data_IF_271117380358
#
_entry.id   IF_271117380358
#
_cell.length_a   1.000
_cell.length_b   1.000
_cell.length_c   1.000
_cell.angle_alpha   90.00
_cell.angle_beta   90.00
_cell.angle_gamma   90.00
#
_symmetry.space_group_name_H-M   'P 1'
#
loop_
_entity.id
_entity.type
_entity.pdbx_description
1 polymer ?
#
# COMPACT_ATOMS: atom_id res chain seq x y z
N UNK A 1 -4.56 31.38 14.53
CA UNK A 1 -4.61 30.14 13.33
C UNK A 1 -5.75 29.54 13.55
N UNK A 2 -6.57 29.44 12.36
CA UNK A 2 -7.07 28.37 12.65
C UNK A 2 -6.79 27.10 11.49
N UNK A 3 -6.74 26.07 11.77
CA UNK A 3 -7.04 25.05 10.39
C UNK A 3 -8.02 24.76 9.87
N UNK A 4 -7.73 25.47 9.02
CA UNK A 4 -8.80 24.64 7.55
C UNK A 4 -8.39 23.31 7.51
N UNK A 5 -9.13 22.43 7.66
CA UNK A 5 -8.68 20.78 7.68
C UNK A 5 -9.74 20.61 6.17
N UNK A 6 -9.20 20.45 4.99
CA UNK A 6 -10.32 19.54 3.48
C UNK A 6 -9.58 18.59 3.51
N UNK A 7 -10.47 17.72 3.53
CA UNK A 7 -10.12 16.20 3.51
C UNK A 7 -10.47 15.61 2.08
N UNK A 8 -11.08 16.42 1.01
CA UNK A 8 -11.34 16.06 -0.37
C UNK A 8 -10.09 16.91 -0.92
N UNK A 9 -9.24 17.65 -0.66
CA UNK A 9 -8.20 18.00 -1.69
C UNK A 9 -7.54 17.03 -2.89
N UNK A 10 -8.14 17.11 -4.17
CA UNK A 10 -8.07 16.31 -5.46
C UNK A 10 -6.52 15.61 -5.30
N UNK A 11 -5.27 16.44 -5.14
CA UNK A 11 -3.70 16.44 -5.00
C UNK A 11 -3.96 15.15 -4.00
N UNK A 12 -4.43 15.47 -2.78
CA UNK A 12 -4.44 14.64 -1.63
C UNK A 12 -4.66 12.83 -1.98
N UNK A 13 -6.14 13.32 -2.72
CA UNK A 13 -6.86 11.84 -3.35
C UNK A 13 -6.25 11.46 -4.46
N UNK A 14 -5.38 12.13 -5.72
CA UNK A 14 -4.59 11.79 -6.61
C UNK A 14 -3.05 10.76 -5.48
N UNK A 15 -2.44 11.29 -4.77
CA UNK A 15 -1.10 11.16 -3.87
C UNK A 15 -2.23 9.44 -3.26
N UNK A 16 -3.03 9.39 -2.69
CA UNK A 16 -3.49 8.05 -1.68
C UNK A 16 -3.44 7.27 -2.90
N UNK A 17 -4.45 7.43 -3.94
CA UNK A 17 -4.78 6.96 -5.57
C UNK A 17 -3.69 6.31 -5.52
N UNK A 18 -2.74 6.88 -6.03
CA UNK A 18 -1.23 6.51 -6.54
C UNK A 18 -0.41 5.14 -5.98
N UNK A 19 -0.31 5.27 -4.64
CA UNK A 19 0.19 3.67 -3.49
C UNK A 19 -0.94 2.75 -3.59
N UNK A 20 -2.58 3.19 -3.87
CA UNK A 20 -3.47 2.42 -3.88
C UNK A 20 -3.51 1.44 -4.49
N UNK A 21 -3.08 2.39 -6.12
CA UNK A 21 -3.29 1.36 -7.36
C UNK A 21 -1.66 0.49 -7.52
N UNK A 22 -0.94 0.90 -7.23
CA UNK A 22 0.46 -0.06 -7.25
C UNK A 22 -0.42 -1.37 -6.48
N UNK A 23 -0.70 -1.52 -6.04
CA UNK A 23 -1.06 -3.24 -5.29
C UNK A 23 -2.95 -3.59 -6.20
N UNK A 24 -3.24 -2.73 -7.51
CA UNK A 24 -3.94 -3.49 -7.75
C UNK A 24 -3.94 -4.62 -8.44
N UNK A 25 -5.07 -5.89 -8.22
CA UNK A 25 -5.35 -7.09 -8.45
C UNK A 25 -4.71 -7.37 -7.17
N UNK A 26 -4.22 -7.09 -5.86
CA UNK A 26 -4.27 -7.82 -4.96
C UNK A 26 -5.09 -8.40 -4.17
N UNK A 27 -5.40 -9.32 -3.97
CA UNK A 27 -6.25 -10.15 -3.30
C UNK A 27 -6.81 -9.71 -1.64
N UNK A 28 -8.34 -9.08 -1.44
CA UNK A 28 -8.59 -8.88 -0.11
C UNK A 28 -8.06 -9.47 0.84
N UNK A 29 -7.56 -9.71 1.83
CA UNK A 29 -7.27 -10.52 3.12
C UNK A 29 -8.89 -10.99 3.54
N UNK A 30 -9.98 -11.45 3.29
CA UNK A 30 -11.09 -11.32 4.06
C UNK A 30 -10.96 -12.58 5.09
N UNK A 31 -10.72 -11.94 6.38
CA UNK A 31 -10.44 -12.53 7.22
C UNK A 31 -10.73 -13.98 7.86
N UNK A 32 -10.20 -15.00 7.85
CA UNK A 32 -10.18 -16.66 7.95
C UNK A 32 -9.08 -17.52 7.03
N UNK A 33 -8.08 -17.68 7.29
CA UNK A 33 -6.81 -18.11 7.67
C UNK A 33 -6.53 -19.07 8.61
N UNK A 34 -7.16 -20.65 8.62
CA UNK A 34 -6.14 -21.83 9.71
C UNK A 34 -5.59 -21.54 9.35
N UNK A 35 -4.24 -20.95 10.23
CA UNK A 35 -2.47 -21.92 9.77
C UNK A 35 -2.41 -23.56 10.21
N UNK A 36 -2.34 -24.58 9.04
CA UNK A 36 -1.83 -25.63 9.63
C UNK A 36 -0.86 -25.78 10.21
N UNK A 37 -0.80 -25.98 11.72
CA UNK A 37 -0.23 -26.17 12.67
C UNK A 37 1.48 -26.78 12.73
N UNK A 38 1.59 -26.53 11.96
CA UNK A 38 3.14 -27.46 11.49
C UNK A 38 4.48 -26.74 10.37
N UNK A 39 5.15 -25.50 11.35
CA UNK A 39 6.67 -26.15 10.95
C UNK A 39 7.12 -24.49 11.35
N UNK A 40 7.51 -25.01 13.07
CA UNK A 40 8.84 -24.69 13.61
C UNK A 40 9.09 -23.17 13.89
N UNK A 41 8.23 -22.18 14.06
CA UNK A 41 8.49 -20.88 14.35
C UNK A 41 7.88 -20.61 15.81
N UNK A 42 8.66 -20.79 17.11
CA UNK A 42 8.42 -20.24 18.02
C UNK A 42 8.00 -18.47 18.62
N UNK A 43 6.59 -18.73 18.32
CA UNK A 43 6.06 -17.29 18.80
C UNK A 43 5.00 -17.92 20.35
N UNK A 44 4.77 -16.92 20.96
CA UNK A 44 4.19 -17.12 22.49
C UNK A 44 2.91 -18.35 22.10
N UNK A 45 2.69 -18.88 23.08
CA UNK A 45 1.86 -20.07 23.14
C UNK A 45 0.50 -19.16 24.00
N UNK A 46 -0.38 -19.00 22.66
CA UNK A 46 -1.73 -17.49 23.25
C UNK A 46 -2.14 -17.04 21.75
N UNK A 47 -1.48 -17.29 21.20
CA UNK A 47 -2.18 -16.16 19.65
C UNK A 47 -1.75 -17.14 18.43
N UNK A 48 -3.48 -17.94 18.31
CA UNK A 48 -3.42 -18.80 17.36
C UNK A 48 -3.43 -18.68 15.91
N UNK A 49 -3.54 -17.11 15.82
CA UNK A 49 -4.16 -16.61 14.42
C UNK A 49 -2.87 -14.98 14.17
N UNK A 50 -1.68 -15.06 13.90
CA UNK A 50 -0.86 -14.38 13.28
C UNK A 50 -1.15 -14.19 11.84
N UNK A 51 -2.44 -12.51 11.67
CA UNK A 51 -2.80 -12.10 10.57
C UNK A 51 -0.89 -11.14 9.62
N UNK A 52 -0.16 -11.71 9.17
CA UNK A 52 0.78 -11.28 8.35
C UNK A 52 0.09 -10.90 6.60
N UNK A 53 0.93 -9.67 6.64
CA UNK A 53 0.25 -9.39 5.12
C UNK A 53 1.31 -9.99 4.48
N UNK A 54 0.55 -10.61 3.22
CA UNK A 54 0.97 -11.62 2.31
C UNK A 54 0.82 -10.52 0.74
N UNK A 55 2.26 -10.24 0.37
CA UNK A 55 2.00 -9.79 -1.09
C UNK A 55 1.97 -11.23 -2.68
N UNK A 56 0.66 -10.99 -3.13
CA UNK A 56 0.64 -11.96 -3.92
C UNK A 56 0.70 -11.76 -5.19
N UNK A 57 0.80 -10.35 -5.53
CA UNK A 57 1.20 -9.40 -7.24
C UNK A 57 2.88 -10.44 -7.02
N UNK A 58 2.90 -10.53 -8.19
CA UNK A 58 4.12 -11.02 -9.06
C UNK A 58 4.85 -9.52 -8.96
N UNK A 59 6.27 -9.69 -9.33
CA UNK A 59 6.87 -8.41 -9.87
C UNK A 59 6.34 -8.12 -10.90
N UNK A 60 6.02 -8.70 -12.24
CA UNK A 60 5.25 -7.85 -13.21
C UNK A 60 4.25 -7.07 -13.00
N UNK A 61 3.55 -7.35 -12.20
CA UNK A 61 1.96 -7.42 -12.16
C UNK A 61 2.36 -6.23 -11.40
N UNK A 62 3.23 -5.61 -10.04
CA UNK A 62 3.75 -4.46 -9.50
C UNK A 62 4.50 -3.41 -10.70
N UNK A 63 5.02 -4.06 -11.39
CA UNK A 63 6.04 -3.46 -12.39
C UNK A 63 4.74 -2.62 -13.50
N UNK A 64 3.89 -3.65 -13.95
CA UNK A 64 2.79 -2.94 -14.82
C UNK A 64 1.63 -1.64 -14.01
N UNK A 65 1.17 -2.11 -12.73
CA UNK A 65 0.47 -1.15 -11.67
C UNK A 65 1.91 0.39 -11.74
N UNK A 66 2.85 0.40 -11.18
CA UNK A 66 3.98 1.49 -11.00
C UNK A 66 3.75 2.33 -12.69
N UNK A 67 3.82 1.29 -13.85
CA UNK A 67 4.06 2.27 -14.90
C UNK A 67 2.45 2.72 -15.46
N UNK A 68 2.01 2.49 -15.19
CA UNK A 68 0.42 2.78 -15.27
C UNK A 68 0.00 3.73 -14.31
N UNK A 69 0.15 3.81 -12.98
CA UNK A 69 0.83 5.52 -12.13
C UNK A 69 1.72 6.08 -12.47
N UNK A 70 2.68 5.65 -12.98
CA UNK A 70 3.63 7.31 -13.59
C UNK A 70 3.00 7.94 -15.14
N UNK A 71 2.76 6.80 -15.84
CA UNK A 71 1.77 7.50 -16.96
C UNK A 71 1.13 8.48 -16.72
N UNK A 72 -0.06 7.93 -15.67
CA UNK A 72 -1.15 9.20 -15.48
C UNK A 72 -0.52 10.02 -14.44
N UNK A 73 0.53 10.04 -14.07
CA UNK A 73 1.50 11.31 -12.77
C UNK A 73 1.82 12.20 -14.06
N UNK A 74 1.76 11.67 -15.58
CA UNK A 74 2.72 12.10 -16.51
C UNK A 74 4.06 11.82 -16.07
N UNK A 75 4.63 11.20 -15.28
CA UNK A 75 6.20 10.23 -14.86
C UNK A 75 7.09 9.58 -15.74
N UNK A 76 8.28 9.42 -16.14
CA UNK A 76 8.70 8.43 -16.81
C UNK A 76 8.67 6.87 -16.41
N UNK A 77 8.70 6.18 -17.27
CA UNK A 77 8.13 4.89 -16.86
C UNK A 77 9.14 3.87 -16.22
N UNK A 78 9.31 3.25 -15.26
CA UNK A 78 10.07 2.88 -14.41
C UNK A 78 10.13 1.14 -15.41
N UNK A 79 11.93 0.88 -15.95
CA UNK A 79 12.45 -0.18 -16.90
C UNK A 79 11.93 -1.93 -16.55
N UNK A 80 12.22 -1.98 -15.38
CA UNK A 80 12.62 -3.17 -14.25
C UNK A 80 12.55 -2.67 -12.87
N UNK A 81 11.64 -3.51 -12.44
CA UNK A 81 12.19 -3.13 -10.89
C UNK A 81 13.72 -3.94 -10.46
N UNK A 82 14.04 -3.49 -9.07
CA UNK A 82 14.84 -4.25 -8.17
C UNK A 82 14.31 -4.95 -7.04
N UNK A 83 13.84 -6.74 -7.60
CA UNK A 83 13.10 -7.09 -6.73
C UNK A 83 13.35 -7.46 -5.47
N UNK A 84 14.93 -7.18 -5.17
CA UNK A 84 15.18 -6.82 -3.34
C UNK A 84 14.37 -5.43 -2.64
N UNK A 85 13.96 -4.35 -3.39
CA UNK A 85 14.02 -3.83 -3.23
C UNK A 85 12.13 -2.80 -3.48
N UNK A 86 11.05 -3.38 -3.02
CA UNK A 86 10.50 -2.61 -3.18
C UNK A 86 10.24 -1.38 -2.71
N UNK A 87 10.57 -0.08 -3.26
CA UNK A 87 10.99 1.27 -2.97
C UNK A 87 10.13 2.05 -3.51
N UNK A 88 9.38 3.27 -2.91
CA UNK A 88 8.38 3.66 -3.89
C UNK A 88 8.63 5.00 -3.26
N UNK A 89 9.14 6.10 -4.67
CA UNK A 89 8.85 7.71 -3.49
C UNK A 89 7.03 8.43 -3.99
N UNK A 90 6.77 8.74 -2.96
CA UNK A 90 5.66 10.21 -3.12
C UNK A 90 6.45 11.49 -2.97
N UNK A 91 6.36 12.23 -4.31
CA UNK A 91 6.85 13.81 -3.64
C UNK A 91 5.46 14.82 -3.80
N UNK A 92 5.48 15.56 -2.19
CA UNK A 92 4.57 16.51 -2.30
C UNK A 92 5.03 17.89 -1.51
N UNK A 93 4.68 19.39 -2.66
CA UNK A 93 5.07 20.39 -1.87
C UNK A 93 5.10 20.08 -0.53
N UNK A 94 6.13 21.24 0.53
CA UNK A 94 5.77 21.74 1.77
C UNK A 94 4.37 22.53 1.94
N UNK A 95 3.69 22.10 3.15
CA UNK A 95 2.42 22.64 3.48
C UNK A 95 1.16 21.59 2.74
N UNK A 96 1.46 21.04 1.65
CA UNK A 96 0.20 20.09 1.39
C UNK A 96 -0.23 18.78 1.65
N UNK A 97 0.15 18.71 3.70
CA UNK A 97 -0.49 17.50 4.06
C UNK A 97 0.14 16.00 3.79
N UNK A 98 1.27 15.66 3.43
CA UNK A 98 2.25 14.73 3.29
C UNK A 98 1.71 14.14 4.11
N UNK A 99 1.95 13.86 5.71
CA UNK A 99 1.40 13.17 6.98
C UNK A 99 -0.35 12.78 6.81
N UNK A 100 -1.16 13.56 6.03
CA UNK A 100 -2.38 13.19 6.09
C UNK A 100 -2.50 12.09 5.04
N UNK A 101 -2.11 12.17 4.01
CA UNK A 101 -2.27 11.55 2.70
C UNK A 101 -1.30 10.34 3.27
N UNK A 102 -0.10 10.06 3.79
CA UNK A 102 0.59 8.89 4.85
C UNK A 102 -0.78 8.27 5.44
N UNK A 103 -1.20 8.53 6.39
CA UNK A 103 -2.30 7.99 7.46
C UNK A 103 -3.48 7.75 6.28
N UNK A 104 -3.84 8.36 5.86
CA UNK A 104 -5.16 7.89 4.76
C UNK A 104 -4.51 6.88 4.41
N UNK A 105 -3.83 6.69 3.47
CA UNK A 105 -3.23 5.52 2.05
C UNK A 105 -3.22 4.69 3.22
N UNK A 106 -2.31 4.31 4.24
CA UNK A 106 -2.48 3.58 5.48
C UNK A 106 -4.10 3.05 5.57
N UNK A 107 -4.93 3.57 5.97
CA UNK A 107 -6.47 3.22 5.68
C UNK A 107 -7.18 2.67 4.74
N UNK A 108 -6.72 3.17 3.07
CA UNK A 108 -7.02 3.43 2.66
C UNK A 108 -6.98 1.76 1.71
N UNK A 109 -5.09 1.10 2.02
CA UNK A 109 -4.80 -0.02 1.95
C UNK A 109 -5.54 -1.13 2.79
N UNK A 110 -5.59 -0.92 3.92
CA UNK A 110 -6.41 -1.64 4.75
C UNK A 110 -8.09 -1.69 3.99
N UNK A 111 -8.27 -0.94 3.66
CA UNK A 111 -10.19 -1.07 3.29
C UNK A 111 -9.69 -2.21 1.92
N UNK A 112 -9.11 -1.97 1.20
CA UNK A 112 -9.12 -2.49 -0.52
C UNK A 112 -8.22 -3.82 -0.43
N UNK A 113 -7.11 -4.00 0.62
CA UNK A 113 -6.36 -5.10 0.51
C UNK A 113 -6.29 -5.90 1.94
N UNK A 114 -6.98 -5.43 2.94
CA UNK A 114 -6.74 -6.00 4.30
C UNK A 114 -5.41 -6.12 4.91
N UNK A 115 -4.22 -4.86 4.50
CA UNK A 115 -3.52 -4.85 4.97
C UNK A 115 -3.26 -3.80 6.74
N UNK A 116 -2.26 -4.17 7.52
CA UNK A 116 -2.46 -4.12 8.68
C UNK A 116 -0.67 -3.69 9.04
N UNK A 117 -0.95 -2.90 10.08
CA UNK A 117 0.36 -2.13 10.32
C UNK A 117 0.85 -2.46 11.75
#
# INVERSE_FOLDING_TARGET
MKLKFDANLEYQEQAVSSVVDLFRGQAAVKAGFTAPADAGTTGMPGSENGFGNRLELGEMDILKNLRAVQLRNGLVQTKALNEEQYDFDIEMETGTGKTYVYLRTVFELNKNYGATC
#
